data_IF_212643204938
#
_entry.id   IF_212643204938
#
_cell.length_a   1.000
_cell.length_b   1.000
_cell.length_c   1.000
_cell.angle_alpha   90.00
_cell.angle_beta   90.00
_cell.angle_gamma   90.00
#
_symmetry.space_group_name_H-M   'P 1'
#
loop_
_entity.id
_entity.type
_entity.pdbx_description
1 polymer ?
#
# COMPACT_ATOMS: atom_id res chain seq x y z
N UNK A 1 -6.90 6.99 0.77
CA UNK A 1 -6.92 6.03 1.99
C UNK A 1 -5.37 6.38 2.80
N UNK A 2 -5.41 6.02 3.55
CA UNK A 2 -3.99 5.92 4.46
C UNK A 2 -3.53 4.11 4.50
N UNK A 3 -2.46 4.25 4.63
CA UNK A 3 -2.13 2.39 5.12
C UNK A 3 -0.49 2.42 5.31
N UNK A 4 0.14 1.64 6.18
CA UNK A 4 0.68 1.41 6.86
C UNK A 4 1.19 0.05 6.40
N UNK A 5 2.49 0.09 5.19
CA UNK A 5 3.01 -1.10 4.26
C UNK A 5 4.70 -0.96 4.93
N UNK A 6 5.29 -0.37 4.75
CA UNK A 6 6.56 0.09 5.11
C UNK A 6 7.03 1.17 5.73
N UNK A 7 5.92 1.31 6.35
CA UNK A 7 5.67 2.76 7.14
C UNK A 7 4.42 3.29 6.63
N UNK A 8 3.72 4.62 7.26
CA UNK A 8 2.43 5.57 6.87
C UNK A 8 2.88 5.85 5.47
N UNK A 9 2.20 6.02 4.52
CA UNK A 9 1.71 6.38 3.76
C UNK A 9 0.04 6.46 3.04
N UNK A 10 0.20 7.64 2.34
CA UNK A 10 -1.29 7.93 1.79
C UNK A 10 -1.41 6.90 -0.07
N UNK A 11 -2.56 7.00 -0.48
CA UNK A 11 -2.68 6.38 -1.99
C UNK A 11 -4.13 6.78 -1.99
N UNK A 12 -4.43 6.35 -3.63
CA UNK A 12 -5.51 6.36 -4.51
C UNK A 12 -5.86 4.95 -4.74
N UNK A 13 -7.18 4.45 -4.95
CA UNK A 13 -7.62 3.61 -5.70
C UNK A 13 -9.02 3.41 -5.87
N UNK A 14 -9.83 2.85 -6.33
CA UNK A 14 -11.27 2.66 -7.13
C UNK A 14 -11.82 2.04 -5.51
N UNK A 15 -13.08 2.32 -5.78
CA UNK A 15 -13.73 1.42 -3.92
C UNK A 15 -14.00 0.27 -4.50
N UNK A 16 -14.15 -0.60 -5.69
CA UNK A 16 -14.08 -1.45 -5.99
C UNK A 16 -12.97 -2.33 -6.33
N UNK A 17 -12.00 -1.70 -5.56
CA UNK A 17 -10.26 -2.11 -5.66
C UNK A 17 -10.07 -2.47 -4.17
N UNK A 18 -10.50 -2.14 -3.08
CA UNK A 18 -10.95 -2.27 -1.60
C UNK A 18 -11.22 -3.71 -1.40
N UNK A 19 -10.59 -4.26 -0.47
CA UNK A 19 -9.42 -4.53 0.05
C UNK A 19 -7.62 -4.43 -1.03
N UNK A 20 -8.30 -5.68 -2.27
CA UNK A 20 -7.51 -5.58 -3.01
C UNK A 20 -6.00 -4.83 -3.32
N UNK A 21 -6.39 -3.91 -3.19
CA UNK A 21 -5.15 -2.33 -3.19
C UNK A 21 -4.08 -2.49 -2.43
N UNK A 22 -4.59 -2.82 -1.07
CA UNK A 22 -4.30 -2.29 0.19
C UNK A 22 -3.42 -3.97 0.62
N UNK A 23 -3.92 -4.85 -0.09
CA UNK A 23 -3.36 -6.41 -0.13
C UNK A 23 -1.78 -6.35 -0.95
N UNK A 24 -2.23 -6.16 -2.61
CA UNK A 24 -1.07 -5.61 -3.35
C UNK A 24 0.17 -4.96 -2.47
N UNK A 25 -0.27 -3.81 -2.20
CA UNK A 25 0.75 -3.10 -1.69
C UNK A 25 1.57 -3.58 -0.03
N UNK A 26 0.83 -4.79 0.03
CA UNK A 26 1.26 -5.32 1.66
C UNK A 26 0.89 -4.50 2.34
N UNK A 27 0.09 -3.76 2.79
CA UNK A 27 -0.02 -3.35 4.27
C UNK A 27 -0.35 -3.57 5.33
N UNK A 28 -0.14 -3.70 6.16
CA UNK A 28 -0.78 -4.46 7.47
C UNK A 28 -2.01 -4.07 8.34
N UNK A 29 -2.06 -2.08 7.87
CA UNK A 29 -3.29 -1.88 8.56
C UNK A 29 -3.97 -1.07 7.23
N UNK A 30 -4.95 -0.49 7.20
CA UNK A 30 -5.57 0.75 5.84
C UNK A 30 -6.35 1.02 6.39
N UNK A 31 -7.17 2.22 6.28
CA UNK A 31 -7.97 3.53 6.47
C UNK A 31 -8.38 4.43 5.17
N UNK A 32 -10.09 4.19 4.63
CA UNK A 32 -10.47 4.81 3.85
C UNK A 32 -10.30 6.23 4.87
N UNK A 33 -9.84 7.69 3.65
CA UNK A 33 -10.15 9.21 4.06
C UNK A 33 -11.22 9.57 3.37
N UNK A 34 -10.94 9.29 2.06
CA UNK A 34 -12.24 10.14 1.36
C UNK A 34 -12.83 9.28 0.18
N UNK A 35 -14.14 9.51 0.21
CA UNK A 35 -14.45 9.11 -1.25
C UNK A 35 -14.93 9.92 -1.89
N UNK A 36 -14.24 10.13 -3.18
CA UNK A 36 -14.74 10.82 -4.50
C UNK A 36 -15.51 10.47 -5.49
N UNK A 37 -16.20 11.84 -6.12
CA UNK A 37 -16.68 11.33 -7.12
C UNK A 37 -15.91 10.89 -8.65
N UNK A 38 -14.57 11.47 -8.57
CA UNK A 38 -13.61 11.35 -9.92
C UNK A 38 -12.33 11.33 -9.58
N UNK A 39 -11.69 10.88 -10.40
CA UNK A 39 -10.30 10.65 -10.42
C UNK A 39 -9.19 12.01 -10.20
N UNK A 40 -9.71 13.19 -10.93
CA UNK A 40 -8.92 14.12 -10.40
C UNK A 40 -8.90 14.87 -9.61
N UNK A 41 -10.20 14.26 -9.00
CA UNK A 41 -10.38 15.05 -7.26
C UNK A 41 -9.47 13.92 -6.32
N UNK A 42 -9.33 12.49 -6.49
CA UNK A 42 -9.00 11.68 -5.96
C UNK A 42 -7.07 12.09 -6.07
N UNK A 43 -6.97 12.75 -7.20
CA UNK A 43 -5.22 12.97 -7.31
C UNK A 43 -4.65 14.52 -6.74
N UNK A 44 -5.47 15.48 -6.87
CA UNK A 44 -5.77 16.78 -6.60
C UNK A 44 -5.30 16.49 -4.71
N UNK A 45 -6.48 15.97 -4.01
CA UNK A 45 -5.78 15.01 -2.43
C UNK A 45 -4.85 14.92 -2.42
N UNK A 46 -4.40 13.38 -2.98
CA UNK A 46 -3.08 12.60 -3.18
C UNK A 46 -2.11 13.55 -3.02
N UNK A 47 -1.86 14.51 -4.21
CA UNK A 47 -0.92 15.55 -4.44
C UNK A 47 -0.65 16.22 -3.26
N UNK A 48 -1.56 17.45 -2.61
CA UNK A 48 -1.71 18.03 -1.50
C UNK A 48 -1.35 17.70 -0.19
N UNK A 49 -1.66 15.85 -0.02
CA UNK A 49 -1.36 15.18 1.04
C UNK A 49 0.30 14.85 1.19
N UNK A 50 1.09 14.86 -0.26
CA UNK A 50 2.10 14.19 -0.17
C UNK A 50 3.29 15.25 0.34
N UNK A 51 3.21 16.50 0.82
CA UNK A 51 3.46 18.03 1.92
C UNK A 51 3.78 17.22 2.86
N UNK A 52 2.90 16.33 3.48
CA UNK A 52 2.83 15.53 4.71
C UNK A 52 3.16 14.25 5.13
N UNK A 53 2.91 13.39 3.74
CA UNK A 53 2.91 12.38 3.50
C UNK A 53 3.51 11.68 3.01
N UNK A 54 4.34 10.10 2.67
CA UNK A 54 4.58 9.54 1.58
C UNK A 54 3.94 8.78 0.67
N UNK A 55 3.98 8.90 -0.44
CA UNK A 55 2.87 8.07 -1.77
C UNK A 55 3.50 6.75 -1.71
N UNK A 56 4.91 6.56 -1.35
CA UNK A 56 5.69 5.63 -2.05
C UNK A 56 5.66 4.18 -0.68
N UNK A 57 5.92 3.35 -1.50
CA UNK A 57 5.96 2.15 -0.48
C UNK A 57 7.78 1.70 -0.89
N UNK A 58 8.73 1.49 0.64
CA UNK A 58 10.04 0.75 0.21
C UNK A 58 9.72 -0.15 0.29
N UNK A 59 9.40 -1.23 -0.90
CA UNK A 59 8.95 -2.83 -1.02
C UNK A 59 10.10 -4.04 -0.19
N UNK A 60 11.82 -2.67 -0.14
CA UNK A 60 12.52 -3.90 0.30
C UNK A 60 11.97 -3.77 1.83
N UNK A 61 11.73 -2.93 2.24
CA UNK A 61 11.39 -2.64 4.14
C UNK A 61 10.26 -3.40 4.25
N UNK A 62 9.36 -3.39 3.49
CA UNK A 62 8.11 -4.42 3.58
C UNK A 62 8.02 -5.91 3.68
N UNK A 63 9.10 -5.88 2.66
CA UNK A 63 9.61 -7.47 2.58
C UNK A 63 10.60 -7.76 3.94
N UNK A 64 11.32 -7.42 4.64
CA UNK A 64 11.99 -7.50 5.55
C UNK A 64 11.34 -8.05 6.88
N UNK A 65 9.71 -7.00 7.07
CA UNK A 65 8.99 -7.30 8.15
C UNK A 65 8.12 -6.47 8.27
N UNK A 66 7.10 -6.29 9.47
CA UNK A 66 5.74 -5.49 9.52
C UNK A 66 6.37 -4.65 9.78
N UNK A 67 5.95 -2.97 9.45
CA UNK A 67 6.26 -1.96 10.22
C UNK A 67 5.43 -2.54 11.75
N UNK A 68 5.92 -0.98 12.59
CA UNK A 68 4.93 -0.71 13.74
C UNK A 68 3.82 -0.70 13.61
N UNK A 69 2.72 -0.71 14.29
CA UNK A 69 1.81 -0.31 14.01
C UNK A 69 1.33 0.93 14.36
N UNK A 70 0.88 2.05 14.18
CA UNK A 70 0.06 3.27 13.58
C UNK A 70 -1.39 3.22 14.09
N UNK A 71 -1.94 4.46 14.91
CA UNK A 71 -3.01 5.24 14.80
C UNK A 71 -3.66 5.37 13.86
N UNK A 72 -4.17 5.00 12.86
CA UNK A 72 -4.54 5.56 11.33
C UNK A 72 -5.84 6.76 11.40
N UNK A 73 -6.54 6.39 12.43
CA UNK A 73 -7.93 7.17 13.16
C UNK A 73 -7.12 8.64 13.72
N UNK A 74 -5.97 9.00 14.18
CA UNK A 74 -5.80 9.60 15.06
C UNK A 74 -4.57 10.23 13.33
N UNK A 75 -4.15 9.94 12.90
CA UNK A 75 -3.54 10.38 11.90
C UNK A 75 -4.15 10.89 11.02
N UNK A 76 -5.51 10.21 10.67
CA UNK A 76 -6.57 10.73 9.43
C UNK A 76 -6.97 12.48 9.65
N UNK A 77 -7.39 12.30 11.30
CA UNK A 77 -7.99 13.61 11.61
C UNK A 77 -6.55 14.38 11.74
N UNK A 78 -5.28 14.38 12.04
CA UNK A 78 -4.32 15.31 11.68
C UNK A 78 -4.10 15.93 10.46
N UNK A 79 -4.40 14.75 9.33
CA UNK A 79 -3.64 15.67 8.03
C UNK A 79 -5.08 16.27 7.24
N UNK A 80 -6.42 15.76 8.01
CA UNK A 80 -7.53 16.72 7.77
C UNK A 80 -7.60 17.99 8.16
N UNK A 81 -6.83 18.17 9.49
CA UNK A 81 -6.70 19.48 9.26
C UNK A 81 -5.95 20.42 9.09
N UNK A 82 -4.48 19.21 8.73
CA UNK A 82 -3.47 20.14 7.75
C UNK A 82 -3.89 20.48 6.42
N UNK A 83 -4.74 19.45 5.94
CA UNK A 83 -5.53 20.25 4.41
C UNK A 83 -6.23 21.28 4.60
N UNK A 84 -7.14 21.59 5.40
CA UNK A 84 -7.42 22.91 5.54
C UNK A 84 -7.01 23.68 6.14
N UNK A 85 -5.63 23.71 6.84
CA UNK A 85 -5.28 25.18 6.76
C UNK A 85 -4.13 25.45 5.44
N UNK A 86 -4.54 24.53 4.81
CA UNK A 86 -3.71 24.67 3.42
C UNK A 86 -4.00 26.27 2.77
N UNK A 87 -3.39 27.62 2.77
CA UNK A 87 -3.82 28.46 2.26
C UNK A 87 -4.18 28.20 0.96
N UNK A 88 -3.10 27.41 -0.42
CA UNK A 88 -3.19 26.98 -1.52
C UNK A 88 -3.64 25.73 -1.79
N UNK A 89 -4.91 25.15 -1.10
CA UNK A 89 -5.60 24.16 -1.53
C UNK A 89 -6.60 24.10 -2.91
N UNK A 90 -6.14 23.37 -2.99
CA UNK A 90 -7.30 23.39 -5.18
C UNK A 90 -8.52 23.57 -3.94
N UNK A 91 -9.27 24.53 -5.31
CA UNK A 91 -10.81 25.35 -5.36
C UNK A 91 -11.80 23.91 -4.84
N UNK A 92 -11.52 23.14 -5.17
CA UNK A 92 -12.24 21.50 -5.23
C UNK A 92 -12.00 20.67 -3.92
N UNK A 93 -11.29 21.65 -3.13
CA UNK A 93 -10.94 21.10 -1.80
C UNK A 93 -11.91 21.99 -0.84
N UNK A 94 -11.62 23.17 -0.92
CA UNK A 94 -12.97 24.55 -0.42
C UNK A 94 -14.03 23.45 -0.50
N UNK A 95 -14.53 23.33 -1.97
CA UNK A 95 -15.94 23.14 -2.27
C UNK A 95 -16.97 22.22 -1.39
N UNK A 96 -16.08 21.23 -0.76
CA UNK A 96 -17.12 20.06 -0.08
C UNK A 96 -16.94 19.46 -0.87
N UNK A 97 -16.93 18.87 -1.90
CA UNK A 97 -17.77 18.37 -3.02
C UNK A 97 -17.53 16.95 -2.98
N UNK A 98 -16.45 16.22 -1.57
CA UNK A 98 -16.16 14.91 -1.31
C UNK A 98 -16.74 15.03 0.03
N UNK A 99 -17.22 13.89 -0.27
CA UNK A 99 -17.91 12.87 0.88
C UNK A 99 -16.48 12.52 1.69
N UNK A 100 -16.24 12.79 3.00
CA UNK A 100 -15.73 12.03 3.49
C UNK A 100 -16.16 10.80 4.44
N UNK A 101 -15.36 9.49 4.26
CA UNK A 101 -16.02 8.25 4.89
C UNK A 101 -15.67 8.45 6.63
N UNK A 102 -15.76 9.58 7.05
CA UNK A 102 -15.84 9.75 8.58
C UNK A 102 -16.67 8.85 9.34
N UNK A 103 -17.36 8.11 8.46
CA UNK A 103 -18.32 7.24 9.70
C UNK A 103 -17.59 5.65 9.80
N UNK A 104 -16.45 5.56 9.31
CA UNK A 104 -15.58 4.28 8.99
C UNK A 104 -14.13 4.52 9.90
N UNK A 105 -13.83 4.58 11.05
CA UNK A 105 -13.02 4.41 11.87
C UNK A 105 -12.44 3.07 12.23
N UNK A 106 -13.07 1.97 11.30
CA UNK A 106 -12.87 0.99 10.85
C UNK A 106 -11.32 0.47 10.50
N UNK A 107 -10.30 0.45 11.43
CA UNK A 107 -8.90 0.47 10.19
C UNK A 107 -9.15 -1.47 9.91
N UNK A 108 -8.67 -1.80 8.91
CA UNK A 108 -8.45 -2.86 8.30
C UNK A 108 -7.46 -3.47 8.64
N UNK A 109 -7.11 -4.53 9.18
CA UNK A 109 -6.36 -5.33 9.70
C UNK A 109 -5.69 -6.00 8.46
N UNK A 110 -4.71 -6.47 7.97
CA UNK A 110 -4.18 -7.58 7.29
C UNK A 110 -2.98 -8.32 7.32
N UNK A 111 -3.36 -9.43 7.83
CA UNK A 111 -2.11 -11.02 8.22
C UNK A 111 -1.99 -11.39 6.65
N UNK A 112 -0.45 -11.23 6.50
CA UNK A 112 -0.08 -12.58 5.29
C UNK A 112 0.37 -13.53 5.42
N UNK A 113 0.73 -14.81 5.07
CA UNK A 113 1.04 -15.96 5.17
C UNK A 113 2.30 -15.66 4.93
N UNK A 114 3.30 -15.31 5.92
CA UNK A 114 4.67 -15.53 5.67
C UNK A 114 5.30 -16.32 7.54
N UNK A 115 5.84 -16.81 6.95
CA UNK A 115 6.36 -17.76 7.59
C UNK A 115 7.75 -17.41 8.01
N UNK A 116 8.54 -16.68 7.74
CA UNK A 116 9.97 -15.75 8.03
C UNK A 116 9.96 -14.42 7.24
N UNK A 117 10.71 -13.76 7.50
CA UNK A 117 10.73 -12.39 6.96
C UNK A 117 12.53 -12.83 6.55
N UNK A 118 12.41 -12.49 5.64
CA UNK A 118 14.55 -12.31 5.11
C UNK A 118 14.70 -11.52 5.40
N UNK A 119 16.20 -11.89 6.20
CA UNK A 119 17.06 -10.35 6.36
C UNK A 119 17.49 -9.45 5.64
N UNK A 120 17.67 -10.19 3.96
CA UNK A 120 18.18 -9.57 3.09
C UNK A 120 17.44 -10.25 1.86
N UNK A 121 16.72 -9.18 1.49
CA UNK A 121 15.93 -9.22 0.09
C UNK A 121 16.48 -8.97 -1.15
N UNK A 122 16.29 -10.35 -1.97
CA UNK A 122 17.11 -9.93 -3.54
C UNK A 122 16.04 -10.30 -4.60
N UNK A 123 16.43 -9.14 -5.08
CA UNK A 123 15.19 -9.55 -6.52
C UNK A 123 15.51 -10.59 -7.56
N UNK A 124 14.47 -11.53 -7.65
CA UNK A 124 14.94 -12.30 -8.61
C UNK A 124 14.46 -11.86 -10.06
N UNK A 125 14.54 -12.08 -11.36
CA UNK A 125 14.39 -11.76 -12.26
C UNK A 125 13.89 -12.77 -13.20
N UNK A 126 13.49 -13.56 -13.99
CA UNK A 126 13.25 -14.99 -14.95
C UNK A 126 13.84 -14.49 -16.20
N UNK A 127 13.68 -13.41 -16.46
CA UNK A 127 14.63 -12.56 -17.99
C UNK A 127 15.73 -12.98 -17.75
N UNK A 128 16.73 -13.11 -16.94
CA UNK A 128 17.92 -13.34 -16.69
C UNK A 128 18.49 -14.96 -16.07
N UNK A 129 17.45 -15.62 -15.22
CA UNK A 129 17.23 -16.62 -14.34
C UNK A 129 15.80 -17.45 -14.74
N UNK A 130 15.53 -18.30 -15.39
CA UNK A 130 14.52 -18.73 -15.50
C UNK A 130 14.01 -19.55 -14.41
N UNK A 131 14.82 -19.97 -13.42
CA UNK A 131 14.45 -20.98 -11.98
C UNK A 131 14.74 -20.37 -10.73
N UNK A 132 13.84 -20.13 -10.07
CA UNK A 132 13.97 -19.59 -8.28
C UNK A 132 13.91 -20.95 -8.00
N UNK A 133 14.59 -21.88 -6.98
CA UNK A 133 14.41 -22.99 -5.66
C UNK A 133 14.72 -22.70 -4.77
N UNK A 134 14.52 -23.15 -3.59
CA UNK A 134 14.59 -22.58 -2.75
C UNK A 134 13.46 -22.90 -1.48
N UNK A 135 13.67 -23.06 -0.34
CA UNK A 135 12.40 -22.54 0.93
C UNK A 135 11.56 -21.66 0.69
N UNK A 136 10.20 -21.77 0.60
CA UNK A 136 9.18 -21.19 0.82
C UNK A 136 8.95 -20.46 2.15
N UNK A 137 9.44 -19.13 1.62
CA UNK A 137 8.88 -18.41 3.67
C UNK A 137 7.92 -17.65 3.28
N UNK A 138 6.84 -17.52 1.99
CA UNK A 138 5.61 -16.62 2.13
C UNK A 138 5.04 -15.96 0.87
N UNK A 139 4.22 -15.14 1.09
CA UNK A 139 3.50 -14.07 -0.01
C UNK A 139 3.38 -12.97 1.13
N UNK A 140 3.71 -11.41 0.54
CA UNK A 140 3.13 -10.53 1.22
C UNK A 140 2.92 -9.53 0.03
N UNK A 141 2.23 -8.76 -0.39
CA UNK A 141 1.81 -8.50 -1.29
C UNK A 141 1.51 -8.90 -2.31
N UNK A 142 2.32 -8.68 -3.57
CA UNK A 142 2.60 -9.16 -5.08
C UNK A 142 4.19 -9.71 -4.41
N UNK A 143 4.44 -10.11 -3.67
CA UNK A 143 5.70 -10.68 -3.91
C UNK A 143 5.48 -12.39 -3.15
N UNK A 144 6.08 -13.44 -3.71
CA UNK A 144 6.67 -14.30 -3.51
C UNK A 144 8.36 -13.91 -2.50
N UNK A 145 8.23 -15.20 -1.48
CA UNK A 145 9.59 -15.13 -0.89
C UNK A 145 10.28 -16.31 -0.67
N UNK A 146 11.05 -16.93 -0.76
CA UNK A 146 11.95 -18.35 -1.40
C UNK A 146 13.46 -17.95 -1.38
N UNK A 147 14.38 -18.63 0.17
CA UNK A 147 15.09 -18.37 0.22
C UNK A 147 16.37 -16.84 0.49
N UNK A 148 15.49 -15.86 0.76
CA UNK A 148 15.90 -14.47 0.85
C UNK A 148 15.73 -13.76 -0.97
N UNK A 149 15.16 -14.87 -1.58
CA UNK A 149 15.37 -14.15 -2.98
C UNK A 149 13.90 -13.51 -3.17
N UNK A 150 13.18 -12.76 -3.85
CA UNK A 150 11.97 -12.33 -4.23
C UNK A 150 11.97 -12.12 -5.22
N UNK A 151 10.55 -12.49 -5.66
CA UNK A 151 9.66 -11.68 -7.13
C UNK A 151 8.55 -11.55 -7.07
N UNK A 152 8.10 -10.19 -8.29
CA UNK A 152 7.09 -9.30 -8.33
C UNK A 152 6.16 -10.42 -8.80
N UNK A 153 5.47 -11.21 -9.07
CA UNK A 153 4.28 -11.98 -9.88
C UNK A 153 3.49 -10.94 -10.64
N UNK A 154 3.48 -9.86 -10.06
CA UNK A 154 2.79 -8.95 -11.11
C UNK A 154 3.29 -8.53 -12.49
N UNK A 155 5.19 -8.20 -12.03
CA UNK A 155 5.95 -7.71 -13.14
C UNK A 155 5.88 -9.24 -13.91
N UNK A 156 5.63 -10.77 -13.95
CA UNK A 156 6.00 -11.32 -14.88
C UNK A 156 4.28 -12.24 -15.01
N UNK A 157 3.03 -11.46 -15.00
CA UNK A 157 2.12 -11.66 -15.60
C UNK A 157 1.85 -12.30 -16.95
N UNK A 158 1.40 -12.81 -17.38
CA UNK A 158 1.66 -13.67 -18.76
C UNK A 158 2.86 -14.54 -19.01
N UNK A 159 3.46 -14.61 -17.96
CA UNK A 159 4.54 -15.68 -18.28
C UNK A 159 4.12 -17.30 -17.61
N UNK A 160 4.36 -18.01 -18.61
CA UNK A 160 4.30 -19.36 -18.03
C UNK A 160 5.11 -19.87 -17.22
N UNK A 161 4.65 -20.49 -16.21
CA UNK A 161 5.65 -21.15 -15.01
C UNK A 161 5.18 -22.71 -14.74
N UNK A 162 6.10 -23.19 -14.36
CA UNK A 162 5.76 -25.05 -13.50
C UNK A 162 6.48 -24.67 -12.26
N UNK A 163 5.51 -25.25 -11.43
CA UNK A 163 5.91 -25.16 -10.20
C UNK A 163 5.97 -26.67 -9.30
N UNK A 164 7.03 -26.59 -8.49
CA UNK A 164 7.43 -27.86 -8.73
C UNK A 164 7.06 -27.95 -6.77
N UNK A 165 6.40 -28.99 -6.16
CA UNK A 165 6.62 -28.84 -4.53
C UNK A 165 7.55 -30.15 -4.04
#
# INVERSE_FOLDING_TARGET
YLANSSGLKVGITRASQVPTRWIDQGAIEALPMFEVVDRRTTGLIEHALRSFISDRTDWRKMLRGDPDSVDLVSMRAQLMSQLEEMVDAPDQLKDQSFAVLSMLDTVCNIRYPVHEYPEKVKSHNFDKDAKIAGKFFGIKGQYLMIDGKVFNVRKFAGYEMEITF
#
